data_IF_587851728074
#
_entry.id   IF_587851728074
#
_cell.length_a   1.000
_cell.length_b   1.000
_cell.length_c   1.000
_cell.angle_alpha   90.00
_cell.angle_beta   90.00
_cell.angle_gamma   90.00
#
_symmetry.space_group_name_H-M   'P 1'
#
loop_
_entity.id
_entity.type
_entity.pdbx_description
1 polymer ?
#
# COMPACT_ATOMS: atom_id res chain seq x y z
N UNK A 1 -3.53 -4.59 -14.95
CA UNK A 1 -5.04 -3.89 -14.85
C UNK A 1 -4.44 -2.47 -14.49
N UNK A 2 -4.25 -0.91 -15.74
CA UNK A 2 -4.23 0.37 -14.69
C UNK A 2 -4.88 0.19 -13.03
N UNK A 3 -4.67 1.34 -12.80
CA UNK A 3 -4.86 0.84 -10.86
C UNK A 3 -5.84 2.25 -10.95
N UNK A 4 -7.36 1.37 -10.92
CA UNK A 4 -8.50 1.99 -10.15
C UNK A 4 -8.46 3.06 -8.70
N UNK A 5 -8.31 4.29 -8.65
CA UNK A 5 -7.59 5.00 -7.18
C UNK A 5 -8.50 5.63 -6.74
N UNK A 6 -9.04 6.67 -7.57
CA UNK A 6 -10.61 7.31 -7.29
C UNK A 6 -11.68 6.71 -7.67
N UNK A 7 -12.65 7.09 -7.29
CA UNK A 7 -14.53 6.66 -7.65
C UNK A 7 -14.68 7.30 -8.90
N UNK A 8 -15.71 6.55 -9.49
CA UNK A 8 -16.11 6.94 -11.02
C UNK A 8 -16.40 8.55 -10.97
N UNK A 9 -17.19 9.24 -10.05
CA UNK A 9 -16.98 10.85 -10.03
C UNK A 9 -16.08 11.92 -9.85
N UNK A 10 -14.61 11.09 -9.47
CA UNK A 10 -13.53 11.21 -9.62
C UNK A 10 -13.36 11.88 -8.41
N UNK A 11 -14.03 11.48 -6.92
CA UNK A 11 -13.73 11.55 -5.55
C UNK A 11 -12.82 10.58 -4.93
N UNK A 12 -11.82 11.29 -4.37
CA UNK A 12 -11.41 10.06 -2.89
C UNK A 12 -12.03 9.72 -2.15
N UNK A 13 -11.99 8.51 -1.62
CA UNK A 13 -12.65 7.55 -0.76
C UNK A 13 -11.47 6.92 0.33
N UNK A 14 -11.91 5.79 1.37
CA UNK A 14 -11.31 5.23 1.56
C UNK A 14 -10.87 3.84 0.76
N UNK A 15 -11.68 3.94 -0.22
CA UNK A 15 -10.84 2.73 -1.52
C UNK A 15 -9.83 3.64 -2.08
N UNK A 16 -9.47 4.78 -2.44
CA UNK A 16 -8.66 5.01 -2.59
C UNK A 16 -7.18 5.70 -1.77
N UNK A 17 -7.49 5.49 -0.31
CA UNK A 17 -6.52 4.88 0.53
C UNK A 17 -5.67 3.59 0.46
N UNK A 18 -6.66 2.81 0.52
CA UNK A 18 -6.69 0.93 0.31
C UNK A 18 -5.39 1.22 -1.03
N UNK A 19 -5.96 1.50 -2.15
CA UNK A 19 -5.16 1.09 -3.57
C UNK A 19 -4.51 1.68 -3.54
N UNK A 20 -3.91 2.84 -3.07
CA UNK A 20 -2.92 3.84 -2.50
C UNK A 20 -1.79 2.59 -2.03
N UNK A 21 -1.73 1.93 -0.90
CA UNK A 21 -1.12 1.50 -0.57
C UNK A 21 -0.78 0.02 -1.32
N UNK A 22 -2.23 -1.11 -1.99
CA UNK A 22 -1.68 -1.49 -3.07
C UNK A 22 -0.56 -1.19 -3.67
N UNK A 23 -0.53 0.01 -5.27
CA UNK A 23 0.18 0.58 -5.17
C UNK A 23 1.35 0.60 -4.75
N UNK A 24 1.27 1.13 -3.57
CA UNK A 24 2.73 0.84 -2.88
C UNK A 24 3.89 -0.16 -2.16
N UNK A 25 3.08 -1.13 -2.47
CA UNK A 25 3.27 -2.59 -2.15
C UNK A 25 4.20 -3.40 -3.28
N UNK A 26 3.19 -2.95 -4.81
CA UNK A 26 3.70 -3.53 -5.71
C UNK A 26 5.26 -2.44 -6.20
N UNK A 27 5.37 -1.91 -5.75
CA UNK A 27 6.05 -0.59 -5.90
C UNK A 27 7.08 -0.74 -5.22
N UNK A 28 7.40 -1.11 -3.98
CA UNK A 28 8.41 -1.23 -3.05
C UNK A 28 9.20 -2.82 -3.30
N UNK A 29 8.42 -3.67 -3.34
CA UNK A 29 8.30 -5.41 -3.95
C UNK A 29 9.49 -5.14 -5.37
N UNK A 30 9.13 -4.46 -6.26
CA UNK A 30 10.04 -4.19 -7.99
C UNK A 30 11.11 -3.57 -7.43
N UNK A 31 11.03 -2.37 -6.42
CA UNK A 31 12.65 -1.73 -6.10
C UNK A 31 13.18 -2.96 -5.69
N UNK A 32 12.96 -3.10 -4.44
CA UNK A 32 13.90 -5.04 -3.46
C UNK A 32 14.07 -5.60 -4.63
N UNK A 33 13.32 -5.88 -5.52
CA UNK A 33 14.35 -7.36 -6.06
C UNK A 33 15.05 -6.51 -7.42
N UNK A 34 15.13 -5.22 -7.94
CA UNK A 34 15.99 -4.94 -8.63
C UNK A 34 17.15 -3.89 -8.05
N UNK A 35 17.31 -3.96 -7.03
CA UNK A 35 18.63 -3.41 -5.99
C UNK A 35 19.24 -4.91 -5.47
N UNK A 36 18.70 -5.36 -5.11
CA UNK A 36 18.82 -6.99 -4.95
C UNK A 36 19.69 -7.80 -6.12
N UNK A 37 19.03 -7.56 -7.92
CA UNK A 37 19.23 -7.97 -8.75
C UNK A 37 20.88 -7.85 -9.10
N UNK A 38 20.83 -6.28 -9.01
CA UNK A 38 22.26 -5.24 -9.36
C UNK A 38 23.30 -5.41 -8.30
N UNK A 39 22.84 -5.87 -7.65
CA UNK A 39 23.99 -6.62 -6.69
C UNK A 39 25.42 -5.49 -5.49
N UNK A 40 24.66 -4.37 -4.96
CA UNK A 40 25.08 -3.55 -4.62
C UNK A 40 24.09 -2.57 -3.60
N UNK A 41 23.32 -3.31 -3.18
CA UNK A 41 22.36 -2.52 -2.22
C UNK A 41 23.22 -2.07 -0.78
N UNK A 42 23.19 -1.61 -0.10
CA UNK A 42 23.24 -0.89 1.19
C UNK A 42 22.67 -2.04 2.04
N UNK A 43 23.26 -3.17 2.66
CA UNK A 43 22.02 -3.95 3.46
C UNK A 43 21.70 -3.22 4.59
N UNK A 44 22.43 -2.18 5.38
CA UNK A 44 21.43 -1.67 6.36
C UNK A 44 20.02 -0.94 6.08
N UNK A 45 20.37 0.00 4.91
CA UNK A 45 19.22 0.18 3.94
C UNK A 45 18.27 -0.66 3.47
N UNK A 46 18.90 -2.10 2.85
CA UNK A 46 17.74 -3.12 2.91
C UNK A 46 17.08 -3.79 3.59
N UNK A 47 17.37 -3.57 5.24
CA UNK A 47 17.05 -4.03 6.33
C UNK A 47 16.20 -3.31 6.56
N UNK A 48 16.23 -1.68 6.95
CA UNK A 48 15.17 -0.67 7.20
C UNK A 48 14.12 -0.79 6.45
N UNK A 49 14.41 -1.12 5.40
CA UNK A 49 13.38 -0.96 3.79
C UNK A 49 12.14 -2.06 4.27
N UNK A 50 12.95 -3.19 4.27
CA UNK A 50 12.38 -4.11 4.80
C UNK A 50 11.68 -4.71 6.10
N UNK A 51 11.87 -4.05 7.03
CA UNK A 51 11.25 -3.67 8.56
C UNK A 51 9.61 -2.66 8.13
N UNK A 52 9.97 -1.83 7.47
CA UNK A 52 8.88 -0.51 6.66
C UNK A 52 7.74 -1.63 5.81
N UNK A 53 8.46 -2.30 5.26
CA UNK A 53 7.72 -3.25 4.42
C UNK A 53 6.70 -3.83 5.12
N UNK A 54 7.22 -4.92 5.87
CA UNK A 54 6.53 -6.12 6.61
C UNK A 54 5.84 -5.40 7.47
N UNK A 55 5.81 -4.67 8.42
CA UNK A 55 5.14 -4.18 8.90
C UNK A 55 3.66 -3.60 8.93
N UNK A 56 4.36 -2.96 7.25
CA UNK A 56 2.88 -2.06 6.90
C UNK A 56 2.06 -2.92 6.06
N UNK A 57 3.09 -3.92 5.67
CA UNK A 57 1.55 -4.97 4.69
C UNK A 57 1.17 -5.96 6.08
N UNK A 58 1.80 -6.24 7.39
CA UNK A 58 1.21 -7.05 8.55
C UNK A 58 -0.48 -6.32 8.80
N UNK A 59 0.06 -4.76 9.08
CA UNK A 59 -0.77 -3.58 9.56
C UNK A 59 -2.22 -3.90 8.54
N UNK A 60 -1.95 -3.99 7.15
CA UNK A 60 -2.88 -3.68 6.22
C UNK A 60 -3.19 -4.83 6.65
N UNK A 61 -2.69 -6.24 6.57
CA UNK A 61 -3.78 -7.32 6.90
C UNK A 61 -4.50 -7.72 7.98
N UNK A 62 -4.02 -6.69 9.10
CA UNK A 62 -4.79 -6.90 10.32
C UNK A 62 -5.90 -6.05 10.37
N UNK A 63 -5.48 -5.06 9.45
CA UNK A 63 -6.63 -4.07 9.79
C UNK A 63 -8.00 -4.29 8.98
N UNK A 64 -7.53 -5.21 8.04
CA UNK A 64 -9.07 -5.97 7.21
C UNK A 64 -9.30 -6.97 7.59
N UNK A 65 -8.82 -8.14 8.31
CA UNK A 65 -9.13 -9.08 8.92
C UNK A 65 -10.01 -8.93 10.44
N UNK A 66 -9.89 -7.84 11.24
CA UNK A 66 -10.27 -7.33 12.12
C UNK A 66 -11.11 -6.58 12.09
N UNK A 67 -11.47 -5.26 11.28
CA UNK A 67 -12.64 -4.50 11.29
C UNK A 67 -12.87 -4.29 9.46
N UNK A 68 -12.25 -4.21 8.98
CA UNK A 68 -12.87 -4.28 7.27
C UNK A 68 -13.61 -5.23 7.09
N UNK A 69 -13.56 -6.59 7.24
CA UNK A 69 -13.74 -7.80 6.39
C UNK A 69 -14.95 -8.36 7.53
N UNK A 70 -14.90 -7.86 8.70
CA UNK A 70 -15.96 -8.32 9.48
C UNK A 70 -17.02 -7.13 9.44
N UNK A 71 -17.34 -5.79 9.15
CA UNK A 71 -17.60 -5.07 8.82
C UNK A 71 -18.66 -5.01 7.18
N UNK A 72 -17.89 -5.73 6.60
CA UNK A 72 -18.24 -5.59 5.39
C UNK A 72 -18.79 -7.04 5.08
N UNK A 73 -18.59 -8.15 5.86
CA UNK A 73 -19.66 -9.31 5.95
C UNK A 73 -21.08 -9.19 6.82
N UNK A 74 -21.47 -7.96 7.40
CA UNK A 74 -22.54 -7.85 7.98
C UNK A 74 -22.99 -6.85 7.20
N UNK A 75 -22.76 -5.64 6.03
CA UNK A 75 -23.00 -4.93 5.27
C UNK A 75 -23.85 -5.69 3.98
N UNK A 76 -22.92 -6.62 3.69
CA UNK A 76 -22.77 -7.11 2.42
C UNK A 76 -22.53 -8.75 2.48
N UNK A 77 -23.33 -9.47 2.87
CA UNK A 77 -23.21 -10.92 3.01
C UNK A 77 -22.92 -11.67 1.92
N UNK A 78 -23.16 -11.65 0.58
CA UNK A 78 -22.62 -11.75 -0.87
C UNK A 78 -21.14 -11.64 -0.93
N UNK A 79 -20.18 -10.52 -0.02
CA UNK A 79 -18.55 -11.29 0.06
C UNK A 79 -18.48 -12.35 1.04
N UNK A 80 -19.12 -12.86 1.38
CA UNK A 80 -18.55 -14.06 2.47
C UNK A 80 -17.70 -14.70 2.03
N UNK A 81 -17.89 -15.62 0.97
CA UNK A 81 -17.39 -16.28 0.54
C UNK A 81 -15.22 -16.14 -0.14
N UNK A 82 -15.34 -14.42 -0.83
CA UNK A 82 -14.59 -13.55 -1.36
C UNK A 82 -13.26 -13.12 0.45
N UNK A 83 -14.31 -13.16 1.52
CA UNK A 83 -13.55 -12.85 2.29
C UNK A 83 -12.69 -13.86 3.02
N UNK A 84 -13.78 -15.15 2.99
CA UNK A 84 -12.74 -16.16 3.38
C UNK A 84 -11.90 -17.03 2.36
N UNK A 85 -11.88 -16.67 1.38
CA UNK A 85 -10.72 -16.65 1.01
C UNK A 85 -9.53 -15.67 0.75
N UNK A 86 -9.78 -14.15 0.89
CA UNK A 86 -8.68 -13.40 1.14
C UNK A 86 -7.72 -13.86 2.28
N UNK A 87 -8.58 -13.71 3.28
CA UNK A 87 -8.33 -14.77 5.03
C UNK A 87 -7.41 -16.03 4.86
N UNK A 88 -7.82 -16.95 3.92
CA UNK A 88 -7.00 -18.09 3.91
C UNK A 88 -5.52 -17.60 2.74
N UNK A 89 -5.85 -16.19 2.05
CA UNK A 89 -4.55 -16.20 1.63
C UNK A 89 -3.38 -14.89 2.22
N UNK A 90 -4.04 -14.54 3.33
CA UNK A 90 -3.27 -13.95 4.23
C UNK A 90 -2.60 -15.16 5.51
N UNK A 91 -2.82 -16.32 5.89
CA UNK A 91 -2.49 -17.06 6.37
C UNK A 91 -0.94 -18.00 5.78
N UNK A 92 -1.17 -17.92 4.06
CA UNK A 92 -0.10 -17.63 3.33
C UNK A 92 0.73 -16.63 3.08
N UNK A 93 0.48 -15.26 3.11
CA UNK A 93 1.32 -14.42 3.07
C UNK A 93 2.15 -13.80 3.92
N UNK A 94 1.15 -14.02 5.44
CA UNK A 94 2.24 -13.63 6.24
C UNK A 94 3.30 -14.51 7.06
N UNK A 95 3.32 -15.69 7.04
CA UNK A 95 4.77 -16.37 6.90
C UNK A 95 5.87 -16.19 6.29
N UNK A 96 5.37 -15.25 5.20
CA UNK A 96 6.87 -15.00 3.95
C UNK A 96 7.45 -13.41 4.97
N UNK A 97 6.61 -13.03 5.70
CA UNK A 97 7.27 -12.09 5.97
C UNK A 97 8.58 -12.05 7.30
N UNK A 98 7.94 -13.46 8.13
CA UNK A 98 8.80 -13.96 9.04
C UNK A 98 10.16 -14.46 8.58
N UNK A 99 10.20 -15.02 7.29
CA UNK A 99 11.19 -15.91 6.49
C UNK A 99 12.08 -14.32 5.79
N UNK A 100 11.63 -13.37 5.56
CA UNK A 100 12.17 -12.48 5.27
C UNK A 100 12.81 -11.61 6.01
N UNK A 101 12.61 -11.28 7.31
CA UNK A 101 13.03 -10.69 8.70
C UNK A 101 14.55 -11.52 8.71
N UNK A 102 14.78 -13.09 8.49
CA UNK A 102 15.73 -13.77 8.26
C UNK A 102 16.50 -13.83 7.25
N UNK A 103 16.15 -13.88 6.09
CA UNK A 103 16.81 -13.22 4.98
C UNK A 103 17.35 -11.53 4.73
N UNK A 104 16.37 -10.40 5.29
CA UNK A 104 16.98 -9.51 5.28
C UNK A 104 18.20 -9.13 6.16
N UNK A 105 17.70 -9.87 7.22
CA UNK A 105 18.77 -9.82 8.73
C UNK A 105 20.19 -10.19 8.20
N UNK A 106 20.04 -11.55 7.67
CA UNK A 106 21.80 -12.05 6.88
C UNK A 106 22.25 -11.32 5.93
N UNK A 107 21.82 -10.12 5.20
CA UNK A 107 22.33 -9.45 4.04
C UNK A 107 23.96 -8.67 4.50
N UNK A 108 24.80 -8.93 3.29
CA UNK A 108 24.75 -9.77 1.96
C UNK A 108 24.71 -10.93 1.74
N UNK A 109 25.31 -11.82 2.83
CA UNK A 109 25.18 -13.19 2.73
C UNK A 109 24.09 -14.39 2.35
N UNK A 110 22.68 -14.10 2.92
CA UNK A 110 21.52 -14.50 2.35
C UNK A 110 21.08 -13.78 0.62
N UNK A 111 21.52 -13.22 0.09
CA UNK A 111 21.14 -12.26 -0.41
C UNK A 111 19.95 -13.18 -1.68
N UNK A 112 20.63 -14.37 -1.85
CA UNK A 112 19.60 -15.51 -2.62
C UNK A 112 18.19 -15.57 -2.07
N UNK A 113 18.38 -15.66 -0.91
CA UNK A 113 17.37 -16.33 0.42
C UNK A 113 15.89 -15.17 -0.25
N UNK A 114 16.75 -13.54 -0.09
CA UNK A 114 16.15 -12.37 -0.13
C UNK A 114 15.18 -12.20 -1.07
N UNK A 115 16.29 -12.26 -2.17
CA UNK A 115 15.31 -12.56 -3.93
C UNK A 115 14.37 -13.92 -3.71
N UNK A 116 14.39 -14.82 -2.80
CA UNK A 116 13.48 -15.72 -3.16
C UNK A 116 12.19 -15.47 -2.21
N UNK A 117 12.56 -14.66 -1.46
CA UNK A 117 11.31 -14.42 -0.73
C UNK A 117 10.18 -13.22 -1.39
N UNK A 118 10.83 -12.30 -2.00
CA UNK A 118 10.55 -11.43 -2.72
C UNK A 118 9.86 -11.80 -3.95
N UNK A 119 10.20 -12.94 -4.43
CA UNK A 119 9.50 -13.70 -5.59
C UNK A 119 8.47 -14.14 -5.27
N UNK A 120 8.27 -15.34 -4.42
CA UNK A 120 7.28 -15.37 -3.72
C UNK A 120 6.13 -14.66 -3.01
N UNK A 121 6.61 -14.19 -2.59
CA UNK A 121 5.85 -13.00 -1.89
C UNK A 121 5.05 -11.89 -3.07
N UNK A 122 5.71 -11.64 -4.15
CA UNK A 122 5.49 -10.87 -5.04
C UNK A 122 4.11 -11.80 -5.64
N UNK A 123 4.29 -13.37 -6.34
CA UNK A 123 3.69 -14.41 -6.48
C UNK A 123 1.96 -14.48 -6.08
N UNK A 124 2.35 -14.79 -4.39
CA UNK A 124 1.10 -14.17 -3.72
C UNK A 124 0.26 -12.80 -4.00
N UNK A 125 1.40 -12.12 -3.68
CA UNK A 125 0.06 -10.78 -3.17
C UNK A 125 -0.29 -10.31 -4.23
N UNK A 126 0.47 -10.61 -5.79
CA UNK A 126 -0.24 -9.78 -6.82
C UNK A 126 -2.01 -10.28 -6.95
N UNK A 127 -1.95 -11.72 -7.46
CA UNK A 127 -3.53 -12.00 -7.26
C UNK A 127 -4.69 -11.86 -6.00
N UNK A 128 -3.82 -12.24 -5.19
CA UNK A 128 -4.34 -11.60 -3.55
C UNK A 128 -4.76 -9.88 -3.78
N UNK A 129 -4.04 -8.56 -3.66
CA UNK A 129 -4.52 -7.18 -4.39
C UNK A 129 -5.06 -7.18 -5.47
N UNK A 130 -5.26 -7.86 -6.53
CA UNK A 130 -5.89 -7.68 -7.41
C UNK A 130 -7.83 -8.57 -7.26
N UNK A 131 -7.57 -9.69 -6.42
CA UNK A 131 -9.14 -9.64 -5.56
C UNK A 131 -9.72 -8.83 -5.36
N UNK A 132 -8.75 -8.07 -4.01
CA UNK A 132 -9.44 -7.04 -3.18
C UNK A 132 -9.89 -5.93 -4.33
N UNK A 133 -8.88 -5.53 -5.33
CA UNK A 133 -9.31 -4.39 -6.42
C UNK A 133 -10.67 -4.78 -6.64
N UNK A 134 -10.96 -5.93 -7.59
CA UNK A 134 -12.75 -6.21 -7.75
C UNK A 134 -13.54 -6.53 -6.88
N UNK A 135 -13.46 -7.08 -5.99
CA UNK A 135 -13.89 -7.55 -5.19
C UNK A 135 -14.23 -6.95 -3.66
N UNK A 136 -13.78 -5.97 -3.39
CA UNK A 136 -13.58 -5.86 -2.33
C UNK A 136 -14.12 -4.17 -2.10
N UNK A 137 -12.92 -3.16 -2.82
CA UNK A 137 -12.86 -2.27 -3.00
C UNK A 137 -13.82 -1.69 -3.10
N UNK A 138 -15.05 -2.01 -4.57
CA UNK A 138 -16.14 -1.23 -4.74
C UNK A 138 -17.34 -0.70 -3.55
N UNK A 139 -17.08 -1.95 -2.43
CA UNK A 139 -17.65 -1.73 -1.51
C UNK A 139 -17.22 -0.46 -0.07
N UNK A 140 -16.01 0.15 -0.67
CA UNK A 140 -15.34 1.12 0.22
C UNK A 140 -15.39 1.98 -0.75
N UNK A 141 -16.24 2.55 -1.80
CA UNK A 141 -16.23 3.99 -2.37
C UNK A 141 -16.91 4.64 -1.24
N UNK A 142 -17.95 4.48 -0.84
CA UNK A 142 -18.94 5.26 -0.47
C UNK A 142 -18.74 6.17 0.94
N UNK A 143 -17.47 5.58 1.43
CA UNK A 143 -16.62 5.89 2.90
C UNK A 143 -15.65 7.02 1.91
N UNK A 144 -16.41 8.21 1.93
CA UNK A 144 -15.91 9.47 1.83
C UNK A 144 -14.76 9.99 2.41
N UNK A 145 -15.26 9.88 3.50
CA UNK A 145 -14.02 10.63 4.39
C UNK A 145 -13.26 9.84 5.23
N UNK A 146 -11.99 10.19 5.67
CA UNK A 146 -11.05 9.24 6.45
C UNK A 146 -11.35 9.59 8.02
N UNK A 147 -11.62 8.78 8.93
CA UNK A 147 -11.51 9.42 10.25
C UNK A 147 -10.57 9.86 10.90
N UNK A 148 -11.25 11.18 11.67
CA UNK A 148 -9.85 12.09 12.26
C UNK A 148 -9.50 11.17 13.57
N UNK A 149 -7.94 11.06 13.46
CA UNK A 149 -6.71 10.30 14.80
C UNK A 149 -7.14 10.96 16.16
N UNK A 150 -7.30 10.10 16.39
CA UNK A 150 -7.64 10.51 18.05
C UNK A 150 -6.49 11.04 18.96
N UNK A 151 -5.38 11.31 18.24
CA UNK A 151 -4.23 12.28 18.96
C UNK A 151 -3.35 12.36 17.94
N UNK A 152 -2.13 13.29 18.35
CA UNK A 152 -1.13 13.87 17.94
C UNK A 152 -0.30 12.90 17.22
N UNK A 153 -0.19 11.72 17.92
CA UNK A 153 0.80 10.58 17.70
C UNK A 153 0.32 9.69 16.64
N UNK A 154 -1.01 9.25 16.79
CA UNK A 154 -1.67 8.50 15.48
C UNK A 154 -1.80 9.73 14.15
N UNK A 155 -1.79 10.91 14.41
CA UNK A 155 -1.92 11.77 13.42
C UNK A 155 -0.68 11.62 12.33
N UNK A 156 0.45 11.60 13.02
CA UNK A 156 1.52 11.37 12.82
C UNK A 156 2.20 10.03 12.03
N UNK A 157 1.57 9.12 12.41
CA UNK A 157 1.47 7.40 12.12
C UNK A 157 0.84 7.83 10.70
N UNK A 158 -0.28 8.19 10.56
CA UNK A 158 -1.43 8.36 9.55
C UNK A 158 -0.74 9.16 8.40
N UNK A 159 -0.09 10.08 8.41
CA UNK A 159 0.27 11.25 7.79
C UNK A 159 1.85 10.18 6.90
N UNK A 160 2.43 9.59 8.11
CA UNK A 160 3.78 8.82 7.09
C UNK A 160 3.37 7.55 6.42
N UNK A 161 2.06 7.26 6.86
CA UNK A 161 1.64 5.75 6.09
C UNK A 161 1.35 6.35 4.52
N UNK A 162 0.55 7.55 4.65
CA UNK A 162 -0.51 8.54 3.47
C UNK A 162 1.25 9.14 2.60
N UNK A 163 1.78 9.43 3.31
CA UNK A 163 3.58 10.02 2.56
C UNK A 163 4.06 8.57 2.29
N UNK A 164 4.68 7.49 2.11
CA UNK A 164 4.86 6.15 1.68
C UNK A 164 3.63 6.08 0.64
N UNK A 165 2.27 5.87 0.81
CA UNK A 165 1.83 5.13 0.03
C UNK A 165 1.35 6.57 -1.27
N UNK A 166 1.65 7.71 -1.39
CA UNK A 166 1.55 8.59 -2.11
C UNK A 166 2.59 8.93 -3.10
N UNK A 167 4.16 8.03 -2.68
CA UNK A 167 4.81 8.20 -3.75
C UNK A 167 4.70 7.28 -5.19
N UNK A 168 4.84 8.09 -6.11
CA UNK A 168 4.55 7.67 -7.62
C UNK A 168 3.14 7.50 -7.78
N UNK A 169 2.09 8.00 -6.96
CA UNK A 169 0.43 8.66 -7.26
C UNK A 169 0.92 9.92 -8.34
N UNK A 170 -0.45 10.19 -8.71
CA UNK A 170 0.06 11.64 -9.52
C UNK A 170 -0.86 12.69 -8.42
N UNK A 171 -0.45 13.83 -8.91
CA UNK A 171 -0.77 15.40 -7.98
C UNK A 171 -2.28 15.24 -8.37
N UNK A 172 -3.32 15.19 -9.47
CA UNK A 172 -4.38 15.35 -9.95
C UNK A 172 -5.40 14.07 -8.57
N UNK A 173 -4.66 12.85 -8.15
CA UNK A 173 -5.19 12.08 -7.36
C UNK A 173 -5.10 12.30 -5.95
N UNK A 174 -3.94 12.95 -5.61
CA UNK A 174 -3.38 13.36 -4.29
C UNK A 174 -4.52 15.00 -4.30
N UNK A 175 -4.60 15.44 -5.06
CA UNK A 175 -5.51 16.79 -4.87
C UNK A 175 -6.64 16.02 -3.92
N UNK A 176 -7.39 15.22 -4.30
CA UNK A 176 -8.72 14.47 -4.22
C UNK A 176 -8.48 13.66 -2.77
N UNK A 177 -7.21 12.99 -2.50
CA UNK A 177 -6.76 12.93 -1.36
C UNK A 177 -7.03 13.60 -0.06
N UNK A 178 -6.18 14.66 -0.40
CA UNK A 178 -6.00 15.66 0.45
C UNK A 178 -7.70 16.07 0.71
N UNK A 179 -8.76 16.36 0.04
CA UNK A 179 -10.05 16.71 0.10
C UNK A 179 -10.73 15.84 1.26
N UNK A 180 -10.46 14.36 1.14
CA UNK A 180 -10.97 13.46 1.95
C UNK A 180 -10.39 13.75 3.33
N UNK A 181 -9.14 14.08 3.50
CA UNK A 181 -8.46 14.09 4.65
C UNK A 181 -9.24 15.49 6.09
N UNK A 182 -9.09 14.69 7.20
CA UNK A 182 -9.36 15.77 7.92
C UNK A 182 -8.24 16.36 8.32
N UNK A 183 -8.06 17.93 9.08
CA UNK A 183 -7.71 18.99 8.98
C UNK A 183 -5.91 18.50 9.62
N UNK A 184 -5.83 17.73 10.78
CA UNK A 184 -4.93 17.16 11.20
C UNK A 184 -4.30 16.95 10.18
N UNK A 185 -5.00 15.91 9.63
CA UNK A 185 -3.58 14.62 8.72
C UNK A 185 -3.50 15.55 7.51
N UNK A 186 -4.13 17.26 7.32
CA UNK A 186 -3.62 17.62 5.91
C UNK A 186 -2.60 18.77 6.49
N UNK A 187 -2.46 19.38 7.53
CA UNK A 187 -1.42 19.70 8.10
C UNK A 187 -0.26 19.04 7.83
N UNK A 188 -0.07 17.93 8.78
CA UNK A 188 0.75 16.99 8.58
C UNK A 188 1.75 16.44 7.43
N UNK A 189 0.62 16.32 6.41
CA UNK A 189 0.88 15.23 5.45
C UNK A 189 2.21 15.87 4.26
N UNK A 190 1.69 17.70 3.93
CA UNK A 190 3.15 17.48 3.48
C UNK A 190 4.42 17.37 3.37
N UNK A 191 4.62 18.16 5.33
CA UNK A 191 5.65 17.91 5.46
C UNK A 191 6.60 16.40 5.43
N UNK A 192 5.47 15.49 5.81
CA UNK A 192 5.79 13.96 5.37
C UNK A 192 6.13 13.21 4.26
N UNK A 193 5.26 14.26 3.11
CA UNK A 193 5.16 13.58 1.80
C UNK A 193 6.94 14.19 1.49
N UNK A 194 7.30 15.68 1.53
CA UNK A 194 8.41 15.84 1.30
C UNK A 194 9.50 15.22 1.94
N UNK A 195 9.41 14.56 3.33
CA UNK A 195 10.35 14.00 3.86
C UNK A 195 10.93 12.45 3.42
N UNK A 196 9.76 11.69 3.14
CA UNK A 196 9.63 10.26 2.76
C UNK A 196 10.07 10.49 1.05
N UNK A 197 9.79 11.43 0.20
CA UNK A 197 10.24 11.96 -1.12
C UNK A 197 11.90 12.05 -0.95
N UNK A 198 12.17 12.80 -0.20
CA UNK A 198 13.65 12.61 0.13
C UNK A 198 14.32 11.81 0.28
N UNK A 199 13.94 10.88 1.42
CA UNK A 199 14.44 9.70 1.24
C UNK A 199 14.37 8.31 0.24
N UNK A 200 13.17 8.86 -0.55
CA UNK A 200 13.63 7.41 -1.46
C UNK A 200 14.17 7.91 -2.62
N UNK A 201 14.38 9.40 -2.79
CA UNK A 201 14.80 9.60 -3.74
C UNK A 201 16.44 9.37 -3.91
N UNK A 202 17.16 9.29 -2.21
CA UNK A 202 18.55 8.79 -1.84
C UNK A 202 18.67 7.12 -1.99
N UNK A 203 17.46 6.47 -1.38
CA UNK A 203 17.65 5.01 -1.93
C UNK A 203 17.50 4.48 -2.88
N UNK A 204 16.69 5.17 -3.96
CA UNK A 204 16.58 4.67 -5.02
C UNK A 204 16.69 5.20 -6.08
N UNK A 205 18.06 5.59 -6.59
CA UNK A 205 18.85 6.90 -7.28
C UNK A 205 18.19 6.55 -8.83
N UNK A 206 17.92 7.22 -9.36
CA UNK A 206 17.30 7.18 -11.61
C UNK A 206 16.28 6.35 -11.52
N UNK A 207 15.19 6.26 -10.27
CA UNK A 207 13.56 5.55 -10.03
C UNK A 207 13.12 6.98 -10.46
N UNK A 208 12.36 7.21 -11.60
CA UNK A 208 11.32 7.72 -11.86
C UNK A 208 9.64 6.95 -12.02
N UNK A 209 9.07 7.01 -10.87
CA UNK A 209 7.82 5.90 -10.93
C UNK A 209 7.03 7.00 -12.04
N UNK A 210 6.89 6.22 -12.90
CA UNK A 210 5.19 6.57 -14.12
C UNK A 210 3.98 7.09 -13.06
N UNK A 211 3.77 8.37 -13.46
CA UNK A 211 2.60 9.01 -12.35
C UNK A 211 1.59 7.95 -12.33
N UNK A 212 1.08 7.07 -11.40
CA UNK A 212 -0.07 6.35 -11.23
C UNK A 212 -1.30 6.56 -11.27
N UNK A 213 -2.68 6.65 -11.73
CA UNK A 213 -3.83 7.16 -12.01
C UNK A 213 -4.74 6.49 -12.45
N UNK A 214 -6.17 6.92 -11.91
CA UNK A 214 -7.20 6.33 -12.42
C UNK A 214 -6.76 6.73 -14.06
N UNK A 215 -7.64 5.92 -14.92
CA UNK A 215 -7.83 5.86 -16.14
C UNK A 215 -9.19 6.95 -16.50
N UNK A 216 -8.97 8.10 -17.61
CA UNK A 216 -9.73 8.61 -17.57
C UNK A 216 -11.48 8.27 -18.25
N UNK A 217 -11.07 6.49 -18.80
CA UNK A 217 -12.00 5.57 -19.57
C UNK A 217 -13.00 5.27 -18.33
N UNK A 218 -12.22 5.10 -17.13
CA UNK A 218 -12.93 4.67 -15.42
C UNK A 218 -14.26 6.04 -15.22
N UNK A 219 -13.72 7.04 -15.24
CA UNK A 219 -14.28 8.30 -15.02
C UNK A 219 -15.53 8.55 -15.52
N UNK A 220 -16.65 8.39 -14.96
CA UNK A 220 -17.53 8.97 -15.45
C UNK A 220 -17.98 10.65 -15.53
N UNK A 221 -17.93 11.46 -16.42
CA UNK A 221 -18.59 12.94 -16.59
C UNK A 221 -19.58 12.79 -15.93
N UNK A 222 -19.55 13.61 -14.87
CA UNK A 222 -20.76 14.05 -13.83
C UNK A 222 -21.76 14.77 -14.69
N UNK A 223 -23.04 13.87 -14.09
CA UNK A 223 -24.43 14.27 -14.69
C UNK A 223 -24.56 15.92 -13.74
#
# INVERSE_FOLDING_TARGET
MAPDLLNDDGTASMATAFMMSHHAFRRDLGRYLRALEKGSPDPATMREEWQWYRNALHGHHTQEDTAIFPDMRQKHPATAATIDKLAAEHKRIDPLLEHGDAAFAGLPATRTDAVAVLRELSALLDPHLAREAAEIVPHLRDAKEFPAPPDEQTAAMYAQGFAWASNGIAADVLARVDEMLPALLREKLPAARAAYDAKAARQWPGEKPLASRTPASLLTPGH
#
